data_IF_833941962385
#
_entry.id   IF_833941962385
#
_cell.length_a   1.000
_cell.length_b   1.000
_cell.length_c   1.000
_cell.angle_alpha   90.00
_cell.angle_beta   90.00
_cell.angle_gamma   90.00
#
_symmetry.space_group_name_H-M   'P 1'
#
loop_
_entity.id
_entity.type
_entity.pdbx_description
1 polymer ?
#
# COMPACT_ATOMS: atom_id res chain seq x y z
N UNK A 1 0.23 11.61 13.85
CA UNK A 1 -0.77 10.74 13.14
C UNK A 1 -2.37 11.06 13.44
N UNK A 2 -3.15 11.43 12.26
CA UNK A 2 -4.41 11.72 12.77
C UNK A 2 -5.11 10.67 12.09
N UNK A 3 -6.51 9.65 12.63
CA UNK A 3 -7.21 9.25 12.27
C UNK A 3 -7.77 9.86 10.91
N UNK A 4 -7.93 9.96 9.73
CA UNK A 4 -8.60 10.53 8.69
C UNK A 4 -9.61 9.94 8.80
N UNK A 5 -10.25 11.14 9.15
CA UNK A 5 -11.73 11.89 8.61
C UNK A 5 -10.78 11.90 6.91
N UNK A 6 -11.23 11.70 6.21
CA UNK A 6 -10.97 12.13 5.10
C UNK A 6 -11.89 13.17 4.85
N UNK A 7 -11.45 14.36 4.98
CA UNK A 7 -12.20 16.07 4.42
C UNK A 7 -11.79 15.71 2.77
N UNK A 8 -12.87 16.28 2.62
CA UNK A 8 -13.80 16.27 0.88
C UNK A 8 -12.60 17.17 0.30
N UNK A 9 -11.51 17.44 0.71
CA UNK A 9 -10.66 18.62 -0.08
C UNK A 9 -9.00 17.84 -0.41
N UNK A 10 -8.98 17.22 -0.37
CA UNK A 10 -7.45 16.10 -1.03
C UNK A 10 -7.53 16.15 -2.07
N UNK A 11 -7.14 17.00 -2.96
CA UNK A 11 -7.36 16.64 -4.29
C UNK A 11 -6.45 15.54 -5.50
N UNK A 12 -5.23 15.12 -4.67
CA UNK A 12 -4.78 14.04 -4.83
C UNK A 12 -3.54 13.23 -3.82
N UNK A 13 -4.41 11.76 -3.46
CA UNK A 13 -4.12 11.39 -2.64
C UNK A 13 -3.66 9.72 -2.91
N UNK A 14 -2.28 9.17 -2.61
CA UNK A 14 -2.06 7.96 -3.11
C UNK A 14 -1.96 7.29 -2.11
N UNK A 15 -2.92 5.79 -2.42
CA UNK A 15 -3.70 5.16 -1.27
C UNK A 15 -2.47 3.68 -1.72
N UNK A 16 -1.99 3.89 -0.72
CA UNK A 16 -0.75 2.41 -1.11
C UNK A 16 -1.80 1.05 -0.61
N UNK A 17 -1.85 0.34 -1.76
CA UNK A 17 -2.79 -0.94 -1.50
C UNK A 17 -2.25 -1.96 -1.39
N UNK A 18 -2.22 -2.70 -0.37
CA UNK A 18 -1.43 -3.60 0.30
C UNK A 18 -2.38 -5.33 -0.97
N UNK A 19 -2.61 -4.90 -1.73
CA UNK A 19 -3.61 -5.76 -2.32
C UNK A 19 -2.83 -7.83 -2.40
N UNK A 20 -3.86 -8.47 -1.44
CA UNK A 20 -3.45 -9.77 -2.11
C UNK A 20 -4.38 -10.21 -3.46
N UNK A 21 -3.31 -9.56 -4.58
CA UNK A 21 -3.75 -10.73 -5.59
C UNK A 21 -3.23 -11.85 -5.34
N UNK A 22 -4.25 -12.80 -4.85
CA UNK A 22 -4.24 -14.00 -5.34
C UNK A 22 -5.42 -14.25 -6.36
N UNK A 23 -4.03 -13.96 -7.50
CA UNK A 23 -4.96 -14.40 -8.71
C UNK A 23 -5.41 -16.00 -8.58
N UNK A 24 -6.67 -16.06 -8.75
CA UNK A 24 -7.45 -17.71 -8.94
C UNK A 24 -6.36 -17.67 -9.97
N UNK A 25 -6.52 -19.36 -9.96
CA UNK A 25 -5.35 -19.40 -11.47
C UNK A 25 -5.90 -19.00 -12.78
N UNK A 26 -4.01 -18.59 -13.34
CA UNK A 26 -4.25 -17.57 -14.32
C UNK A 26 -5.04 -18.03 -15.68
N UNK A 27 -5.17 -19.31 -15.86
CA UNK A 27 -5.90 -20.29 -16.58
C UNK A 27 -7.05 -20.22 -16.67
N UNK A 28 -8.22 -19.57 -15.23
CA UNK A 28 -9.78 -19.50 -15.65
C UNK A 28 -10.28 -17.92 -15.68
N UNK A 29 -9.13 -16.75 -15.77
CA UNK A 29 -9.11 -15.62 -15.88
C UNK A 29 -8.88 -14.87 -17.36
N UNK A 30 -9.83 -14.11 -18.40
CA UNK A 30 -9.28 -14.19 -19.47
C UNK A 30 -9.16 -12.11 -19.47
N UNK A 31 -8.21 -11.63 -18.74
CA UNK A 31 -8.47 -10.37 -18.91
C UNK A 31 -8.75 -9.51 -19.87
N UNK A 32 -7.94 -9.81 -21.31
CA UNK A 32 -8.26 -9.30 -22.69
C UNK A 32 -9.85 -9.28 -23.12
N UNK A 33 -10.49 -10.29 -22.23
CA UNK A 33 -11.67 -10.27 -22.56
C UNK A 33 -12.97 -9.30 -21.60
N UNK A 34 -12.14 -9.28 -20.36
CA UNK A 34 -13.03 -8.42 -19.32
C UNK A 34 -12.41 -7.15 -19.04
N UNK A 35 -10.98 -7.21 -19.40
CA UNK A 35 -10.74 -5.93 -18.87
C UNK A 35 -9.93 -5.01 -20.52
N UNK A 36 -10.30 -5.50 -21.40
CA UNK A 36 -8.82 -5.02 -22.46
C UNK A 36 -7.87 -5.26 -22.55
N UNK A 37 -7.19 -5.93 -21.41
CA UNK A 37 -5.81 -6.05 -21.24
C UNK A 37 -4.99 -6.83 -22.51
N UNK A 38 -3.82 -6.24 -23.13
CA UNK A 38 -3.55 -7.28 -24.13
C UNK A 38 -2.78 -8.29 -23.64
N UNK A 39 -2.65 -9.61 -24.36
CA UNK A 39 -2.10 -10.86 -23.95
C UNK A 39 -0.86 -10.85 -23.59
N UNK A 40 -0.33 -9.86 -24.60
CA UNK A 40 1.36 -9.76 -23.94
C UNK A 40 1.41 -9.04 -23.10
N UNK A 41 0.98 -8.29 -21.91
CA UNK A 41 1.48 -7.71 -21.24
C UNK A 41 0.94 -8.60 -20.02
N UNK A 42 0.19 -9.68 -20.00
CA UNK A 42 -0.23 -10.84 -18.85
C UNK A 42 1.35 -11.27 -17.97
N UNK A 43 2.10 -11.72 -19.34
CA UNK A 43 3.53 -12.50 -18.41
C UNK A 43 4.38 -11.49 -17.89
N UNK A 44 3.86 -9.96 -17.50
CA UNK A 44 4.64 -9.02 -16.96
C UNK A 44 3.75 -9.18 -15.88
N UNK A 45 3.00 -10.08 -14.97
CA UNK A 45 2.63 -10.61 -13.61
C UNK A 45 3.06 -11.59 -13.26
N UNK A 46 3.26 -11.85 -11.87
CA UNK A 46 3.53 -10.66 -11.03
C UNK A 46 5.21 -9.73 -11.69
N UNK A 47 4.86 -8.41 -11.32
CA UNK A 47 6.30 -7.75 -11.48
C UNK A 47 7.36 -8.07 -10.55
N UNK A 48 8.22 -7.74 -11.27
CA UNK A 48 9.59 -8.39 -10.75
C UNK A 48 9.77 -7.71 -9.07
N UNK A 49 10.08 -8.25 -7.71
CA UNK A 49 9.75 -7.58 -6.52
C UNK A 49 10.58 -6.37 -6.60
N UNK A 50 12.31 -6.30 -7.31
CA UNK A 50 12.71 -4.74 -6.95
C UNK A 50 12.16 -4.01 -8.05
N UNK A 51 11.08 -3.95 -8.51
CA UNK A 51 10.31 -3.00 -9.76
C UNK A 51 9.19 -2.40 -9.38
N UNK A 52 8.54 -2.85 -8.69
CA UNK A 52 7.22 -3.51 -8.35
C UNK A 52 5.91 -3.05 -8.16
N UNK A 53 5.87 -1.60 -9.10
CA UNK A 53 4.27 -0.76 -8.28
C UNK A 53 3.95 -0.89 -9.79
N UNK A 54 2.25 -0.37 -9.78
CA UNK A 54 1.56 0.43 -10.82
C UNK A 54 0.80 1.48 -10.09
N UNK A 55 1.03 2.67 -10.85
CA UNK A 55 0.69 3.54 -10.62
C UNK A 55 -1.19 4.04 -11.62
N UNK A 56 -2.08 4.16 -10.84
CA UNK A 56 -3.43 4.05 -11.38
C UNK A 56 -4.17 5.88 -11.18
N UNK A 57 -3.95 6.31 -12.73
CA UNK A 57 -4.70 7.74 -12.36
C UNK A 57 -6.03 8.06 -12.39
N UNK A 58 -6.72 8.63 -11.90
CA UNK A 58 -7.96 9.01 -11.43
C UNK A 58 -9.09 7.87 -11.55
N UNK A 59 -8.59 6.99 -10.79
CA UNK A 59 -9.58 6.55 -10.09
C UNK A 59 -10.81 6.79 -9.36
N UNK A 60 -12.04 6.21 -10.10
CA UNK A 60 -13.08 7.33 -9.40
C UNK A 60 -13.92 6.24 -7.85
N UNK A 61 -13.93 7.03 -7.15
CA UNK A 61 -14.55 6.65 -5.60
C UNK A 61 -16.12 6.88 -6.00
N UNK A 62 -17.04 5.72 -6.64
CA UNK A 62 -18.19 6.16 -6.12
C UNK A 62 -19.13 5.70 -4.99
N UNK A 63 -18.56 5.11 -4.43
CA UNK A 63 -19.29 3.87 -3.22
C UNK A 63 -18.93 4.62 -2.08
N UNK A 64 -19.84 4.87 -0.97
CA UNK A 64 -19.31 4.65 0.52
C UNK A 64 -18.51 3.62 0.95
N UNK A 65 -18.24 3.89 2.49
CA UNK A 65 -17.83 2.76 3.21
C UNK A 65 -18.76 1.56 3.62
N UNK A 66 -18.21 0.53 4.20
CA UNK A 66 -18.59 -0.60 4.71
C UNK A 66 -19.71 -0.28 5.70
N UNK A 67 -19.70 0.74 6.71
CA UNK A 67 -20.23 1.49 7.60
C UNK A 67 -21.60 1.95 7.62
N UNK A 68 -21.88 2.75 6.31
CA UNK A 68 -22.66 3.51 5.16
C UNK A 68 -22.98 2.42 4.15
N UNK A 69 -23.25 0.95 4.52
CA UNK A 69 -23.69 0.14 3.49
C UNK A 69 -23.14 0.40 2.16
N UNK A 70 -21.90 0.64 1.95
CA UNK A 70 -21.47 0.91 0.10
C UNK A 70 -22.16 2.23 -0.37
N UNK A 71 -23.38 2.99 -0.05
CA UNK A 71 -23.97 3.70 -0.42
C UNK A 71 -23.55 4.18 -2.00
N UNK A 72 -24.20 4.94 -2.46
CA UNK A 72 -23.46 5.07 -4.17
C UNK A 72 -23.23 6.56 -3.13
N UNK A 73 -22.56 7.03 -3.86
CA UNK A 73 -22.39 8.17 -3.30
C UNK A 73 -22.47 10.03 -4.19
N UNK A 74 -23.29 10.64 -3.83
CA UNK A 74 -23.87 11.97 -4.48
C UNK A 74 -22.53 12.80 -5.16
N UNK A 75 -21.71 13.01 -4.86
CA UNK A 75 -20.57 12.88 -5.72
C UNK A 75 -19.37 12.01 -5.72
N UNK A 76 -19.38 11.64 -6.46
CA UNK A 76 -18.04 10.68 -6.67
C UNK A 76 -16.72 11.51 -7.00
N UNK A 77 -15.53 11.13 -6.25
CA UNK A 77 -14.55 11.55 -6.50
C UNK A 77 -13.22 10.85 -7.06
N UNK A 78 -12.48 11.64 -7.05
CA UNK A 78 -11.10 11.07 -8.03
C UNK A 78 -9.63 11.12 -7.09
N UNK A 79 -9.08 9.77 -6.75
CA UNK A 79 -7.69 9.38 -6.37
C UNK A 79 -6.98 8.58 -7.32
N UNK A 80 -5.52 8.91 -6.80
CA UNK A 80 -4.36 7.98 -7.52
C UNK A 80 -3.80 6.91 -6.86
N UNK A 81 -3.76 5.84 -7.77
CA UNK A 81 -3.40 4.43 -6.57
C UNK A 81 -1.98 4.02 -6.64
N UNK A 82 -0.66 3.36 -6.25
CA UNK A 82 0.50 3.23 -6.32
C UNK A 82 -0.15 1.67 -5.58
N UNK A 83 -0.12 0.38 -6.46
CA UNK A 83 -0.30 -0.65 -5.89
C UNK A 83 1.00 -1.03 -5.66
N UNK A 84 1.87 -1.63 -4.54
CA UNK A 84 2.52 -3.09 -4.44
C UNK A 84 2.82 -3.89 -3.46
N UNK A 85 2.98 -4.90 -4.12
CA UNK A 85 2.73 -6.39 -3.60
C UNK A 85 4.28 -6.34 -1.98
N UNK A 86 3.53 -6.15 -0.84
CA UNK A 86 4.52 -6.53 0.22
C UNK A 86 5.40 -8.06 0.22
N UNK A 87 6.50 -8.16 0.76
CA UNK A 87 6.35 -9.60 0.79
C UNK A 87 5.73 -10.57 1.65
N UNK A 88 4.75 -11.69 1.53
CA UNK A 88 4.65 -12.34 2.38
C UNK A 88 5.43 -13.10 2.86
N UNK A 89 5.52 -12.91 3.99
CA UNK A 89 6.84 -13.88 4.87
C UNK A 89 6.01 -14.36 5.93
N UNK A 90 4.92 -14.67 6.14
CA UNK A 90 3.96 -15.81 6.74
C UNK A 90 4.57 -16.75 7.56
N UNK A 91 4.75 -17.63 6.51
CA UNK A 91 5.68 -18.88 6.59
C UNK A 91 7.00 -18.66 7.43
N UNK A 92 7.51 -17.43 7.72
CA UNK A 92 9.09 -17.17 7.99
C UNK A 92 8.84 -16.85 9.47
N UNK A 93 7.59 -16.22 9.90
CA UNK A 93 7.79 -15.66 11.29
C UNK A 93 7.90 -16.62 12.45
N UNK A 94 7.12 -17.80 12.70
CA UNK A 94 7.24 -18.47 13.71
C UNK A 94 7.52 -18.44 15.18
N UNK A 95 7.07 -17.12 15.90
CA UNK A 95 7.19 -16.20 16.81
C UNK A 95 8.24 -14.89 16.65
N UNK A 96 8.84 -14.89 15.14
CA UNK A 96 9.18 -13.58 15.11
C UNK A 96 8.69 -12.29 15.30
N UNK A 97 9.49 -11.53 16.20
CA UNK A 97 8.55 -9.61 15.86
C UNK A 97 9.47 -9.03 14.69
N UNK A 98 10.83 -9.34 14.20
CA UNK A 98 10.99 -8.68 13.10
C UNK A 98 11.28 -9.13 12.08
N UNK A 99 11.16 -8.92 10.80
CA UNK A 99 11.06 -9.16 9.37
C UNK A 99 12.48 -10.02 8.91
N UNK A 100 12.78 -11.21 8.46
CA UNK A 100 14.12 -11.87 8.41
C UNK A 100 15.26 -11.15 7.55
N UNK A 101 16.02 -11.43 7.78
CA UNK A 101 17.66 -10.56 7.23
C UNK A 101 17.18 -10.14 5.89
N UNK A 102 16.88 -11.72 5.09
CA UNK A 102 17.09 -11.65 4.02
C UNK A 102 16.00 -11.04 2.95
N UNK A 103 15.09 -10.64 3.72
CA UNK A 103 13.76 -9.67 3.19
C UNK A 103 13.94 -8.40 3.71
N UNK A 104 14.70 -8.18 4.08
CA UNK A 104 14.75 -6.42 4.57
C UNK A 104 15.37 -5.43 3.32
N UNK A 105 16.38 -6.21 2.62
CA UNK A 105 16.45 -5.26 1.36
C UNK A 105 15.58 -5.14 0.43
N UNK A 106 14.71 -6.09 -0.21
CA UNK A 106 13.82 -6.25 -0.94
C UNK A 106 12.05 -5.40 -0.09
N UNK A 107 11.98 -5.72 1.34
CA UNK A 107 11.40 -4.40 1.53
C UNK A 107 11.92 -3.16 2.17
N UNK A 108 13.01 -2.66 1.98
CA UNK A 108 13.18 -1.62 1.87
C UNK A 108 13.42 -0.77 0.37
N UNK A 109 13.39 -1.84 -0.74
CA UNK A 109 13.45 -1.77 -2.22
C UNK A 109 11.92 -0.83 -2.63
N UNK A 110 11.04 -2.14 -1.98
CA UNK A 110 9.72 -1.61 -2.05
C UNK A 110 8.78 -0.38 -1.28
N UNK A 111 9.54 0.25 -0.40
CA UNK A 111 9.17 1.44 0.34
C UNK A 111 9.63 2.31 -0.88
N UNK A 112 10.71 2.08 -1.17
CA UNK A 112 11.53 2.96 -1.76
C UNK A 112 10.68 3.00 -3.14
N UNK A 113 10.44 2.09 -3.97
CA UNK A 113 9.46 2.19 -4.98
C UNK A 113 7.77 2.87 -4.54
N UNK A 114 7.18 2.71 -3.70
CA UNK A 114 6.06 3.36 -3.51
C UNK A 114 6.43 4.58 -3.61
N UNK A 115 7.39 6.05 -3.15
CA UNK A 115 7.43 6.46 -2.37
C UNK A 115 8.37 7.34 -4.29
N UNK A 116 8.73 6.73 -5.14
CA UNK A 116 9.46 7.16 -6.42
C UNK A 116 8.50 7.13 -6.82
N UNK A 117 7.34 6.11 -6.96
CA UNK A 117 6.15 6.23 -8.85
C UNK A 117 5.50 7.65 -7.70
N UNK A 118 5.16 7.47 -6.40
CA UNK A 118 4.20 8.81 -6.27
C UNK A 118 4.79 10.02 -6.74
N UNK A 119 6.09 10.59 -6.02
CA UNK A 119 7.28 12.11 -6.88
C UNK A 119 7.20 11.88 -8.19
N UNK A 120 7.32 10.72 -8.90
CA UNK A 120 7.18 10.92 -10.48
C UNK A 120 6.06 11.44 -11.03
N UNK A 121 4.83 10.45 -10.52
CA UNK A 121 3.69 11.33 -10.87
C UNK A 121 3.03 12.37 -10.50
N UNK A 122 4.03 13.41 -10.08
CA UNK A 122 3.72 14.49 -8.79
C UNK A 122 2.79 14.72 -7.90
N UNK A 123 2.83 13.55 -6.89
CA UNK A 123 2.06 12.90 -5.64
C UNK A 123 2.72 13.30 -4.75
N UNK A 124 2.55 14.55 -3.98
CA UNK A 124 3.51 15.45 -2.99
C UNK A 124 2.78 15.38 -1.63
N UNK A 125 1.37 14.05 -1.74
CA UNK A 125 0.14 13.84 -0.79
C UNK A 125 -0.09 12.58 -0.54
N UNK A 126 0.80 12.08 0.51
CA UNK A 126 0.78 10.35 0.18
C UNK A 126 -0.65 9.79 1.70
N UNK A 127 -1.11 9.15 1.59
CA UNK A 127 -1.84 8.11 2.73
C UNK A 127 -1.96 6.86 2.24
N UNK A 128 -0.64 5.83 3.18
CA UNK A 128 -0.25 4.96 3.34
C UNK A 128 -0.78 3.81 4.33
N UNK A 129 -0.56 2.54 4.48
CA UNK A 129 -1.13 1.62 4.85
C UNK A 129 0.13 1.04 5.85
N UNK A 130 -0.81 -0.15 6.71
CA UNK A 130 0.16 -0.75 7.76
C UNK A 130 0.67 -2.11 6.30
N UNK A 131 1.90 -1.82 5.66
CA UNK A 131 2.20 -2.48 4.25
C UNK A 131 2.76 -4.05 4.73
N UNK A 132 1.50 -4.85 4.66
CA UNK A 132 2.05 -6.12 4.28
C UNK A 132 1.82 -6.35 5.90
N UNK A 133 1.11 -5.98 7.07
CA UNK A 133 1.13 -6.04 8.75
C UNK A 133 -0.35 -7.27 8.84
N UNK A 134 -1.28 -7.20 7.96
CA UNK A 134 -2.20 -8.11 7.83
C UNK A 134 -1.56 -9.70 7.59
N UNK A 135 -2.52 -9.74 6.34
CA UNK A 135 -2.19 -11.60 5.54
C UNK A 135 -0.94 -11.85 5.48
N UNK A 136 -0.07 -10.75 5.13
CA UNK A 136 1.56 -11.27 5.04
C UNK A 136 2.44 -11.24 6.13
N UNK A 137 1.66 -11.11 7.34
CA UNK A 137 2.25 -11.62 8.80
C UNK A 137 3.60 -10.40 8.78
N UNK A 138 3.65 -9.57 7.96
CA UNK A 138 4.83 -8.11 8.83
C UNK A 138 5.03 -7.64 9.92
N UNK A 139 6.14 -7.79 11.02
CA UNK A 139 5.90 -7.54 11.72
C UNK A 139 5.41 -5.97 12.04
N UNK A 140 4.41 -4.95 12.66
CA UNK A 140 4.24 -3.42 12.24
C UNK A 140 5.27 -3.14 12.91
N UNK A 141 6.21 -3.09 13.77
CA UNK A 141 6.89 -2.19 14.36
C UNK A 141 8.05 -2.12 13.99
N UNK A 142 8.54 -3.37 12.93
CA UNK A 142 9.29 -3.23 12.00
C UNK A 142 9.44 -2.72 10.79
N UNK A 143 8.34 -2.89 10.23
CA UNK A 143 7.88 -2.15 8.97
C UNK A 143 7.37 -0.76 9.38
N UNK A 144 7.08 -0.11 10.54
CA UNK A 144 7.25 0.99 11.18
C UNK A 144 8.71 1.99 10.78
N UNK A 145 9.57 0.92 11.39
CA UNK A 145 11.10 1.40 11.63
C UNK A 145 11.94 1.61 10.17
N UNK A 146 11.33 0.60 9.14
CA UNK A 146 11.79 0.30 7.70
C UNK A 146 10.82 1.45 7.07
N UNK A 147 10.03 1.90 7.16
CA UNK A 147 9.08 3.33 6.46
C UNK A 147 10.38 4.19 6.78
N UNK A 148 10.54 4.31 8.18
CA UNK A 148 11.07 5.49 9.05
C UNK A 148 12.76 5.82 8.22
N UNK A 149 13.25 4.40 7.95
CA UNK A 149 14.22 4.47 7.65
C UNK A 149 14.78 5.23 6.41
N UNK A 150 13.43 4.55 5.66
CA UNK A 150 13.49 4.90 4.16
C UNK A 150 13.09 6.64 3.88
N UNK A 151 12.18 7.00 5.30
CA UNK A 151 12.27 8.65 4.61
C UNK A 151 13.01 9.52 4.98
N UNK A 152 13.93 8.96 5.98
CA UNK A 152 15.50 9.31 6.94
C UNK A 152 16.44 9.67 5.38
N UNK A 153 16.28 8.76 4.34
CA UNK A 153 17.08 8.89 3.31
C UNK A 153 17.30 10.10 2.37
N UNK A 154 18.27 10.85 2.26
CA UNK A 154 18.72 11.98 1.51
C UNK A 154 17.93 12.37 0.26
N UNK A 155 17.06 10.72 -0.28
CA UNK A 155 16.70 10.98 -1.99
C UNK A 155 15.10 11.52 -1.41
N UNK A 156 14.49 11.36 -0.34
CA UNK A 156 13.16 11.23 0.29
C UNK A 156 13.21 12.71 1.26
N UNK A 157 14.02 12.99 1.67
CA UNK A 157 13.76 13.84 2.57
C UNK A 157 13.00 15.54 1.84
N UNK A 158 12.14 16.45 2.81
CA UNK A 158 11.37 17.38 1.75
C UNK A 158 10.35 17.26 0.59
N UNK A 159 10.72 16.11 -0.05
CA UNK A 159 9.78 15.99 -1.42
C UNK A 159 8.22 15.96 -0.86
N UNK A 160 8.08 15.26 0.12
CA UNK A 160 6.71 15.24 0.15
C UNK A 160 6.04 16.00 1.17
N UNK A 161 5.14 16.84 0.76
CA UNK A 161 4.39 17.96 2.11
C UNK A 161 3.59 17.14 2.87
N UNK A 162 3.02 16.19 2.84
CA UNK A 162 2.31 15.53 3.96
C UNK A 162 2.32 13.90 3.78
N UNK A 163 2.60 13.13 4.42
CA UNK A 163 2.42 11.46 4.71
C UNK A 163 1.77 11.11 5.78
N UNK A 164 0.60 10.64 5.60
CA UNK A 164 -0.57 10.02 6.89
C UNK A 164 -0.21 8.68 6.71
N UNK A 165 -0.49 8.00 7.92
CA UNK A 165 -0.54 6.21 8.21
C UNK A 165 -2.22 6.75 8.18
N UNK A 166 -2.64 5.79 7.21
CA UNK A 166 -4.52 5.58 7.36
C UNK A 166 -4.46 3.79 7.95
N UNK A 167 -4.16 3.27 9.34
CA UNK A 167 -4.25 2.03 9.75
C UNK A 167 -6.00 1.69 10.41
N UNK A 168 -6.09 0.78 9.50
CA UNK A 168 -7.73 0.00 10.28
C UNK A 168 -7.30 -1.26 11.17
N UNK A 169 -7.70 -0.80 12.23
CA UNK A 169 -7.52 -2.27 12.91
C UNK A 169 -8.63 -3.02 12.80
N UNK A 170 -8.01 -4.48 12.28
CA UNK A 170 -9.25 -5.68 11.95
C UNK A 170 -8.67 -6.89 12.43
N UNK A 171 -9.79 -7.66 12.30
CA UNK A 171 -9.29 -9.42 12.93
C UNK A 171 -7.89 -9.93 12.82
N UNK A 172 -7.06 -9.18 11.41
CA UNK A 172 -5.67 -10.08 11.11
C UNK A 172 -5.18 -8.60 12.01
N UNK A 173 -5.39 -7.70 12.08
CA UNK A 173 -3.94 -6.74 12.68
C UNK A 173 -4.20 -6.91 14.29
N UNK A 174 -4.93 -7.66 14.87
CA UNK A 174 -4.70 -7.92 16.39
C UNK A 174 -4.66 -6.90 17.63
N UNK A 175 -5.27 -5.41 16.95
CA UNK A 175 -5.32 -4.32 17.47
C UNK A 175 -3.67 -3.82 17.75
N UNK A 176 -2.34 -4.41 16.87
CA UNK A 176 -1.38 -4.25 17.12
C UNK A 176 -0.69 -3.08 16.03
N UNK A 177 -1.06 -2.88 15.22
CA UNK A 177 -0.80 -2.29 13.77
C UNK A 177 -0.48 -1.27 14.40
N UNK A 178 -1.81 -0.31 14.59
CA UNK A 178 -1.98 1.49 14.93
C UNK A 178 -0.82 1.87 16.09
N UNK A 179 -0.47 0.68 16.83
CA UNK A 179 0.05 1.22 18.67
C UNK A 179 1.72 0.91 17.62
N UNK A 180 2.26 0.38 17.19
CA UNK A 180 3.62 0.04 16.63
C UNK A 180 3.81 1.43 15.52
N UNK A 181 3.18 2.07 14.60
CA UNK A 181 3.31 3.06 13.69
C UNK A 181 3.48 4.42 15.18
N UNK A 182 2.35 4.32 15.41
CA UNK A 182 1.87 5.44 16.95
C UNK A 182 3.60 5.64 17.04
N UNK A 183 3.95 4.32 17.96
CA UNK A 183 5.37 4.35 18.93
C UNK A 183 6.39 5.00 17.62
N UNK A 184 6.66 4.60 16.43
CA UNK A 184 8.06 5.00 15.35
C UNK A 184 7.84 6.25 15.54
N UNK A 185 6.48 7.08 15.04
CA UNK A 185 6.26 8.48 14.04
C UNK A 185 5.58 9.33 15.00
N UNK A 186 5.58 8.90 16.08
CA UNK A 186 4.95 10.02 17.26
C UNK A 186 5.71 9.86 18.52
#
# INVERSE_FOLDING_TARGET
MVALELRKSICSVVLTISFLFQFADPASFDCEKEYGIPHNLRHSYPLKRNYGGIYSHGVTIFRDTEANGYALLEKPWQVNFVAVAANNIRKYMNGRTTIPDKFIPSTLSLIRAILRIAYNNGQLRLVLGAFGCGAFANPPKHMAQLFKQVFDEPEFQGLFKEIHFAIIEDHNSHGQNYNAFKEVFL
#
